data_IF_633698095009
#
_entry.id   IF_633698095009
#
_cell.length_a   1.000
_cell.length_b   1.000
_cell.length_c   1.000
_cell.angle_alpha   90.00
_cell.angle_beta   90.00
_cell.angle_gamma   90.00
#
_symmetry.space_group_name_H-M   'P 1'
#
loop_
_entity.id
_entity.type
_entity.pdbx_description
1 polymer ?
#
# COMPACT_ATOMS: atom_id res chain seq x y z
N UNK A 1 12.41 -22.32 -12.90
CA UNK A 1 11.19 -21.91 -13.58
C UNK A 1 9.80 -22.99 -13.12
N UNK A 2 8.95 -22.31 -12.59
CA UNK A 2 7.87 -23.04 -12.22
C UNK A 2 7.30 -23.63 -13.13
N UNK A 3 7.35 -25.14 -12.94
CA UNK A 3 5.72 -25.76 -13.78
C UNK A 3 5.00 -25.30 -13.94
N UNK A 4 4.10 -24.36 -14.76
CA UNK A 4 2.82 -23.91 -14.65
C UNK A 4 2.18 -25.38 -15.77
N UNK A 5 2.73 -26.31 -15.52
CA UNK A 5 2.17 -27.49 -16.40
C UNK A 5 1.37 -28.17 -15.85
N UNK A 6 1.40 -28.23 -14.29
CA UNK A 6 0.52 -28.66 -13.56
C UNK A 6 -0.81 -28.66 -13.51
N UNK A 7 -1.19 -27.38 -14.21
CA UNK A 7 -2.06 -26.99 -13.75
C UNK A 7 -2.88 -26.81 -14.88
N UNK A 8 -4.29 -27.10 -15.00
CA UNK A 8 -5.05 -28.05 -16.12
C UNK A 8 -6.06 -26.31 -16.82
N UNK A 9 -6.76 -25.94 -16.12
CA UNK A 9 -7.25 -24.79 -16.48
C UNK A 9 -6.61 -23.56 -15.94
N UNK A 10 -5.72 -23.12 -16.29
CA UNK A 10 -5.14 -21.26 -16.19
C UNK A 10 -5.82 -20.69 -16.20
N UNK A 11 -5.80 -19.57 -15.90
CA UNK A 11 -7.15 -18.39 -16.72
C UNK A 11 -5.94 -17.12 -16.51
N UNK A 12 -5.65 -16.29 -17.52
CA UNK A 12 -5.18 -14.86 -17.18
C UNK A 12 -6.49 -13.64 -16.77
N UNK A 13 -5.83 -13.16 -16.07
CA UNK A 13 -6.71 -11.58 -16.04
C UNK A 13 -6.18 -9.98 -16.16
N UNK A 14 -6.49 -9.40 -16.61
CA UNK A 14 -5.47 -8.23 -16.60
C UNK A 14 -6.88 -7.21 -16.90
N UNK A 15 -5.87 -6.24 -17.63
CA UNK A 15 -7.06 -4.60 -18.38
C UNK A 15 -6.58 -4.63 -19.66
N UNK A 16 -7.86 -4.03 -20.27
CA UNK A 16 -7.51 -3.07 -21.83
C UNK A 16 -5.74 -2.59 -22.05
N UNK A 17 -5.09 -1.64 -20.99
CA UNK A 17 -4.54 -1.23 -21.59
C UNK A 17 -3.06 -1.70 -20.93
N UNK A 18 -3.13 -2.65 -19.77
CA UNK A 18 -2.32 -3.67 -19.74
C UNK A 18 -2.07 -4.75 -20.62
N UNK A 19 -3.22 -5.53 -21.46
CA UNK A 19 -2.81 -6.51 -21.97
C UNK A 19 -2.37 -6.23 -23.19
N UNK A 20 -2.44 -5.29 -24.24
CA UNK A 20 -2.07 -4.61 -25.42
C UNK A 20 -0.65 -4.36 -24.99
N UNK A 21 -0.02 -4.11 -23.74
CA UNK A 21 1.04 -3.68 -23.34
C UNK A 21 2.06 -5.09 -23.53
N UNK A 22 1.41 -5.98 -23.29
CA UNK A 22 2.75 -7.09 -22.87
C UNK A 22 2.04 -8.63 -23.63
N UNK A 23 1.34 -8.28 -24.53
CA UNK A 23 0.85 -9.15 -25.80
C UNK A 23 2.21 -10.10 -26.25
N UNK A 24 3.26 -9.38 -26.64
CA UNK A 24 4.49 -9.65 -27.10
C UNK A 24 5.49 -10.17 -26.66
N UNK A 25 5.40 -9.71 -25.18
CA UNK A 25 6.49 -10.64 -23.91
C UNK A 25 5.89 -11.46 -23.33
N UNK A 26 4.61 -11.74 -23.18
CA UNK A 26 4.16 -12.59 -22.23
C UNK A 26 3.42 -13.69 -23.33
N UNK A 27 3.34 -14.09 -24.64
CA UNK A 27 2.64 -14.66 -25.54
C UNK A 27 2.68 -15.98 -24.79
N UNK A 28 4.16 -16.75 -24.69
CA UNK A 28 4.81 -17.68 -24.51
C UNK A 28 3.64 -18.24 -23.31
N UNK A 29 3.49 -17.75 -22.28
CA UNK A 29 2.86 -17.53 -20.78
C UNK A 29 1.28 -17.33 -21.29
N UNK A 30 0.86 -16.92 -21.88
CA UNK A 30 -0.61 -16.70 -22.27
C UNK A 30 -1.33 -17.48 -23.27
N UNK A 31 -0.52 -18.42 -23.78
CA UNK A 31 -0.82 -19.79 -24.40
C UNK A 31 -1.12 -20.87 -23.80
N UNK A 32 -0.64 -20.80 -22.24
CA UNK A 32 -0.80 -21.99 -21.27
C UNK A 32 -2.35 -21.70 -21.14
N UNK A 33 -2.84 -20.21 -20.83
CA UNK A 33 -4.15 -20.34 -20.69
C UNK A 33 -5.43 -20.80 -21.31
N UNK A 34 -6.35 -21.23 -20.53
CA UNK A 34 -7.79 -21.97 -21.05
C UNK A 34 -8.59 -20.55 -21.85
N UNK A 35 -7.94 -19.41 -20.92
CA UNK A 35 -8.91 -18.39 -20.94
C UNK A 35 -8.03 -16.76 -20.68
N UNK A 36 -8.74 -15.58 -21.62
CA UNK A 36 -8.02 -14.38 -21.18
C UNK A 36 -8.71 -13.65 -20.67
N UNK A 37 -9.30 -13.17 -19.44
CA UNK A 37 -10.29 -12.39 -19.10
C UNK A 37 -9.76 -10.85 -19.09
N UNK A 38 -10.11 -10.06 -19.76
CA UNK A 38 -9.36 -8.39 -19.90
C UNK A 38 -10.91 -7.88 -19.23
N UNK A 39 -10.39 -6.71 -18.21
CA UNK A 39 -11.64 -6.28 -17.16
C UNK A 39 -11.30 -4.65 -17.56
N UNK A 40 -12.66 -4.55 -18.20
CA UNK A 40 -12.91 -2.81 -18.82
C UNK A 40 -13.10 -2.01 -17.61
N UNK A 41 -12.93 -0.70 -17.71
CA UNK A 41 -13.26 0.49 -16.93
C UNK A 41 -12.27 1.93 -17.45
N UNK A 42 -12.84 2.87 -16.85
CA UNK A 42 -12.31 4.23 -17.18
C UNK A 42 -12.47 5.08 -15.77
N UNK A 43 -11.52 5.17 -15.04
CA UNK A 43 -10.86 4.28 -14.42
C UNK A 43 -11.02 2.90 -14.04
N UNK A 44 -10.83 1.42 -14.34
CA UNK A 44 -11.14 0.05 -13.42
C UNK A 44 -10.26 0.63 -11.52
N UNK A 45 -11.69 0.27 -11.42
CA UNK A 45 -11.76 -0.08 -9.81
C UNK A 45 -11.27 -1.62 -8.90
N UNK A 46 -10.64 -1.08 -8.07
CA UNK A 46 -11.12 -2.75 -7.31
C UNK A 46 -11.85 -2.59 -6.49
N UNK A 47 -13.68 -2.49 -6.85
CA UNK A 47 -14.71 -2.41 -6.20
C UNK A 47 -15.98 -3.40 -6.45
N UNK A 48 -16.66 -3.87 -5.32
CA UNK A 48 -17.29 -4.73 -5.36
C UNK A 48 -18.21 -5.23 -6.95
N UNK A 49 -18.40 -4.43 -7.62
CA UNK A 49 -18.68 -4.54 -9.18
C UNK A 49 -17.91 -5.30 -9.87
N UNK A 50 -16.20 -4.42 -9.59
CA UNK A 50 -15.36 -5.49 -10.53
C UNK A 50 -14.86 -6.45 -10.29
N UNK A 51 -15.50 -7.06 -8.84
CA UNK A 51 -15.35 -8.77 -8.23
C UNK A 51 -16.61 -9.47 -8.94
N UNK A 52 -17.63 -8.92 -8.93
CA UNK A 52 -19.02 -9.50 -9.31
C UNK A 52 -18.76 -9.77 -11.05
N UNK A 53 -17.95 -8.99 -11.78
CA UNK A 53 -17.92 -8.99 -13.13
C UNK A 53 -16.85 -10.54 -13.04
N UNK A 54 -16.08 -10.55 -12.14
CA UNK A 54 -14.18 -10.88 -12.52
C UNK A 54 -14.93 -12.46 -11.85
N UNK A 55 -15.80 -12.74 -10.96
CA UNK A 55 -16.73 -13.37 -10.78
C UNK A 55 -17.35 -14.23 -11.63
N UNK A 56 -18.39 -13.60 -12.10
CA UNK A 56 -19.36 -14.42 -13.22
C UNK A 56 -18.29 -14.40 -14.27
N UNK A 57 -17.34 -13.91 -14.78
CA UNK A 57 -16.74 -14.45 -16.20
C UNK A 57 -15.89 -15.19 -15.82
N UNK A 58 -15.04 -15.79 -14.82
CA UNK A 58 -14.32 -16.56 -14.55
C UNK A 58 -14.58 -18.15 -14.42
N UNK A 59 -14.28 -19.05 -15.33
CA UNK A 59 -14.79 -20.73 -15.44
C UNK A 59 -14.75 -20.96 -13.96
N UNK A 60 -16.10 -22.02 -13.77
CA UNK A 60 -15.81 -22.88 -12.75
C UNK A 60 -14.95 -23.97 -12.42
N UNK A 61 -14.24 -24.25 -13.51
CA UNK A 61 -12.96 -25.34 -13.73
C UNK A 61 -11.37 -24.54 -13.50
N UNK A 62 -11.53 -23.18 -13.18
CA UNK A 62 -10.25 -22.48 -13.32
C UNK A 62 -9.53 -23.00 -11.87
N UNK A 63 -8.52 -23.42 -12.01
CA UNK A 63 -7.07 -24.01 -10.84
C UNK A 63 -6.11 -23.11 -10.42
N UNK A 64 -5.88 -21.98 -11.99
CA UNK A 64 -4.87 -21.29 -11.53
C UNK A 64 -5.28 -19.72 -12.06
N UNK A 65 -5.42 -18.95 -11.25
CA UNK A 65 -5.17 -17.03 -11.84
C UNK A 65 -3.76 -16.58 -11.98
N UNK A 66 -3.47 -16.24 -13.56
CA UNK A 66 -2.49 -14.85 -13.48
C UNK A 66 -2.48 -13.48 -13.58
N UNK A 67 -2.94 -12.95 -12.66
CA UNK A 67 -3.12 -11.64 -12.69
C UNK A 67 -1.57 -10.78 -13.16
N UNK A 68 -2.53 -9.89 -14.35
CA UNK A 68 -1.15 -9.43 -15.38
C UNK A 68 -1.84 -8.22 -15.34
N UNK A 69 -0.97 -7.02 -14.27
CA UNK A 69 -1.83 -5.59 -14.39
C UNK A 69 -0.80 -4.81 -13.12
N UNK A 70 -0.84 -3.57 -13.12
CA UNK A 70 -1.19 -3.21 -11.71
C UNK A 70 -1.84 -3.70 -10.63
N UNK A 71 -1.81 -2.56 -9.46
CA UNK A 71 -1.96 -3.36 -8.33
C UNK A 71 -4.11 -3.51 -8.15
N UNK A 72 -4.31 -3.01 -8.91
CA UNK A 72 -6.20 -3.01 -9.01
C UNK A 72 -6.31 -4.47 -9.42
N UNK A 73 -6.18 -4.51 -10.42
CA UNK A 73 -5.92 -6.16 -11.12
C UNK A 73 -5.68 -7.04 -9.63
N UNK A 74 -4.80 -6.99 -9.35
CA UNK A 74 -3.98 -8.11 -8.23
C UNK A 74 -4.51 -7.97 -7.13
N UNK A 75 -5.38 -6.97 -6.84
CA UNK A 75 -6.50 -6.93 -5.38
C UNK A 75 -7.81 -7.83 -5.93
N UNK A 76 -8.30 -7.52 -7.00
CA UNK A 76 -9.66 -8.22 -7.35
C UNK A 76 -8.89 -9.69 -7.57
N UNK A 77 -7.68 -9.88 -8.12
CA UNK A 77 -7.72 -11.57 -9.04
C UNK A 77 -7.14 -12.16 -7.26
N UNK A 78 -6.66 -11.35 -6.42
CA UNK A 78 -5.99 -12.12 -4.99
C UNK A 78 -7.32 -12.48 -4.09
N UNK A 79 -8.15 -11.62 -3.87
CA UNK A 79 -9.18 -11.97 -3.47
C UNK A 79 -10.28 -12.92 -3.77
N UNK A 80 -10.21 -12.59 -5.11
CA UNK A 80 -11.15 -14.12 -5.96
C UNK A 80 -10.43 -15.70 -6.06
N UNK A 81 -9.31 -15.52 -6.08
CA UNK A 81 -8.46 -16.69 -5.42
C UNK A 81 -8.60 -17.21 -4.46
N UNK A 82 -8.61 -16.45 -3.24
CA UNK A 82 -9.32 -16.30 -1.82
C UNK A 82 -10.32 -17.45 -1.88
N UNK A 83 -11.42 -16.37 -2.33
CA UNK A 83 -12.70 -16.65 -2.01
C UNK A 83 -13.14 -18.43 -2.98
N UNK A 84 -12.17 -19.00 -3.91
CA UNK A 84 -12.42 -19.93 -4.67
C UNK A 84 -11.59 -20.97 -4.22
N UNK A 85 -10.38 -20.48 -3.22
CA UNK A 85 -9.50 -21.46 -2.61
C UNK A 85 -8.61 -21.80 -4.00
N UNK A 86 -8.25 -21.25 -4.89
CA UNK A 86 -7.26 -21.77 -5.47
C UNK A 86 -6.59 -20.23 -5.51
N UNK A 87 -5.24 -21.24 -6.42
CA UNK A 87 -3.75 -20.19 -6.16
C UNK A 87 -3.64 -19.11 -7.03
N UNK A 88 -2.89 -17.68 -6.92
CA UNK A 88 -2.56 -17.31 -7.88
C UNK A 88 -0.93 -17.19 -8.48
N UNK A 89 -0.74 -16.23 -9.61
CA UNK A 89 0.29 -15.83 -10.07
C UNK A 89 0.55 -14.49 -10.34
N UNK A 90 1.26 -13.34 -9.47
CA UNK A 90 1.34 -11.92 -9.71
C UNK A 90 2.20 -11.44 -10.83
N UNK A 91 1.85 -11.03 -11.88
CA UNK A 91 2.68 -10.44 -13.15
C UNK A 91 2.78 -9.29 -12.77
N UNK A 92 3.48 -8.37 -12.17
CA UNK A 92 3.33 -6.65 -12.23
C UNK A 92 3.61 -6.12 -13.08
N UNK A 93 2.99 -5.55 -13.52
CA UNK A 93 2.93 -4.49 -15.26
C UNK A 93 3.33 -2.90 -15.06
N UNK A 94 3.59 -2.62 -13.87
CA UNK A 94 3.73 -1.53 -13.40
C UNK A 94 4.59 -1.27 -11.79
N UNK A 95 5.70 -0.60 -11.58
CA UNK A 95 6.68 -0.55 -10.40
C UNK A 95 5.31 0.55 -9.26
N UNK A 96 3.90 0.37 -8.92
CA UNK A 96 2.99 1.33 -8.38
C UNK A 96 3.39 1.50 -6.99
N UNK A 97 2.60 0.13 -6.61
CA UNK A 97 2.41 -0.02 -5.05
C UNK A 97 3.43 -1.41 -4.78
N UNK A 98 3.24 -1.73 -3.22
CA UNK A 98 4.10 -3.01 -2.87
C UNK A 98 3.00 -4.07 -2.42
N UNK A 99 2.08 -3.78 -3.10
CA UNK A 99 0.83 -4.90 -2.18
C UNK A 99 1.09 -6.12 -3.37
N UNK A 100 1.54 -6.14 -4.40
CA UNK A 100 2.25 -7.08 -4.97
C UNK A 100 2.12 -8.54 -4.59
N UNK A 101 2.64 -8.43 -3.26
CA UNK A 101 2.55 -9.86 -2.31
C UNK A 101 2.10 -9.69 -0.99
N UNK A 102 0.52 -8.84 -1.40
CA UNK A 102 -0.12 -8.67 0.19
C UNK A 102 -0.97 -10.18 0.37
N UNK A 103 -1.38 -10.35 1.49
CA UNK A 103 -2.22 -11.43 2.04
C UNK A 103 -3.36 -10.77 2.06
N UNK A 104 -3.62 -9.45 1.71
CA UNK A 104 -5.13 -9.21 2.04
C UNK A 104 -5.29 -8.00 0.53
N UNK A 105 -6.70 -8.15 0.70
CA UNK A 105 -6.67 -6.61 -0.74
C UNK A 105 -7.92 -5.92 -0.15
N UNK A 106 -7.30 -4.56 -0.76
CA UNK A 106 -7.93 -3.13 -0.27
C UNK A 106 -9.02 -2.93 -1.17
N UNK A 107 -10.09 -3.06 -1.20
CA UNK A 107 -11.17 -3.29 -2.09
C UNK A 107 -12.16 -1.99 -1.85
N UNK A 108 -12.83 -1.59 -2.51
CA UNK A 108 -13.93 -0.54 -2.46
C UNK A 108 -15.14 -0.87 -2.13
N UNK A 109 -15.86 -1.18 -1.02
CA UNK A 109 -17.51 -2.02 -1.21
C UNK A 109 -17.97 -1.22 -0.59
N UNK A 110 -18.79 -0.57 -1.46
CA UNK A 110 -19.95 0.07 -1.46
C UNK A 110 -19.75 1.41 -0.58
N UNK A 111 -18.80 1.67 -1.64
CA UNK A 111 -17.84 3.54 -1.19
C UNK A 111 -16.89 3.43 0.02
N UNK A 112 -16.89 2.67 0.46
CA UNK A 112 -16.12 2.35 1.81
C UNK A 112 -14.62 1.64 1.57
N UNK A 113 -13.60 2.19 1.88
CA UNK A 113 -12.82 1.15 1.60
C UNK A 113 -12.48 0.44 2.34
N UNK A 114 -12.23 -1.19 2.49
CA UNK A 114 -12.34 -2.64 3.35
C UNK A 114 -10.86 -3.10 3.21
N UNK A 115 -10.13 -3.67 3.96
CA UNK A 115 -9.53 -4.80 3.52
C UNK A 115 -10.05 -5.98 3.69
N UNK A 116 -10.12 -6.78 2.84
CA UNK A 116 -10.22 -8.35 3.07
C UNK A 116 -9.05 -9.56 3.10
N UNK A 117 -9.50 -10.82 3.90
CA UNK A 117 -8.70 -11.88 3.42
C UNK A 117 -8.40 -11.97 2.16
N UNK A 118 -7.26 -12.65 1.73
CA UNK A 118 -6.93 -12.84 0.61
C UNK A 118 -5.76 -14.07 0.06
N UNK A 119 -5.47 -14.20 -0.92
CA UNK A 119 -4.43 -15.44 -1.19
C UNK A 119 -2.94 -14.42 -1.25
N UNK A 120 -2.44 -14.73 -1.19
CA UNK A 120 -0.62 -14.34 -1.23
C UNK A 120 -0.26 -15.41 -2.53
N UNK A 121 0.44 -14.17 -3.66
CA UNK A 121 0.93 -15.29 -4.85
C UNK A 121 1.91 -16.49 -4.54
N UNK A 122 1.83 -17.42 -5.45
CA UNK A 122 2.27 -18.37 -5.32
C UNK A 122 3.53 -18.24 -5.72
N UNK A 123 4.02 -17.27 -7.08
CA UNK A 123 5.32 -16.69 -7.61
C UNK A 123 4.58 -15.20 -8.17
N UNK A 124 5.91 -14.45 -8.11
CA UNK A 124 5.77 -13.10 -8.15
C UNK A 124 6.95 -13.28 -9.89
N UNK A 125 6.30 -12.84 -11.07
CA UNK A 125 7.17 -12.61 -12.14
C UNK A 125 7.62 -10.87 -12.33
N UNK A 126 8.67 -10.27 -12.27
CA UNK A 126 8.25 -8.88 -12.62
C UNK A 126 9.47 -8.95 -13.53
N UNK A 127 9.47 -8.62 -14.99
CA UNK A 127 9.74 -8.33 -15.99
C UNK A 127 10.18 -6.70 -16.26
N UNK A 128 11.58 -6.83 -15.68
CA UNK A 128 12.01 -5.18 -16.63
C UNK A 128 11.19 -4.63 -17.63
N UNK A 129 11.52 -5.53 -18.42
CA UNK A 129 11.13 -4.99 -20.08
C UNK A 129 9.26 -4.30 -19.86
N UNK A 130 8.54 -5.11 -18.95
CA UNK A 130 7.08 -4.61 -18.61
C UNK A 130 7.26 -3.82 -17.97
N UNK A 131 7.66 -3.85 -16.84
CA UNK A 131 7.16 -2.21 -16.18
C UNK A 131 8.01 -1.31 -16.20
N UNK A 132 9.29 -1.60 -16.54
CA UNK A 132 10.28 0.04 -16.93
C UNK A 132 9.29 0.92 -18.10
N UNK A 133 8.30 0.18 -18.72
CA UNK A 133 8.23 0.79 -19.62
C UNK A 133 6.70 1.08 -19.24
N UNK A 134 6.17 1.04 -18.21
CA UNK A 134 4.70 1.46 -18.06
C UNK A 134 4.63 2.64 -17.87
N UNK A 135 3.27 3.20 -18.19
CA UNK A 135 3.29 5.22 -17.62
C UNK A 135 3.85 5.66 -16.89
N UNK A 136 4.63 6.62 -16.40
CA UNK A 136 5.66 7.00 -15.31
C UNK A 136 4.78 7.46 -14.75
N UNK A 137 3.70 7.84 -14.30
CA UNK A 137 2.74 8.25 -13.14
C UNK A 137 2.75 6.99 -12.66
N UNK A 138 2.60 6.31 -13.15
CA UNK A 138 2.72 4.61 -12.40
C UNK A 138 4.36 4.18 -11.48
N UNK A 139 4.87 4.75 -12.32
CA UNK A 139 5.69 4.01 -11.46
C UNK A 139 6.20 5.93 -10.49
N UNK A 140 6.19 7.11 -10.78
CA UNK A 140 5.97 7.72 -9.54
C UNK A 140 4.93 7.85 -8.45
N UNK A 141 3.92 7.18 -8.52
CA UNK A 141 3.02 6.20 -7.12
C UNK A 141 3.81 5.16 -6.79
N UNK A 142 4.43 4.69 -7.03
CA UNK A 142 5.25 3.53 -6.31
C UNK A 142 6.40 4.17 -5.81
N UNK A 143 7.05 5.15 -6.14
CA UNK A 143 8.04 6.18 -5.11
C UNK A 143 7.64 6.62 -4.29
N UNK A 144 6.57 7.30 -4.35
CA UNK A 144 5.48 8.29 -3.58
C UNK A 144 5.05 7.07 -2.03
N UNK A 145 4.77 6.04 -2.47
CA UNK A 145 4.12 4.91 -1.77
C UNK A 145 5.55 4.66 -0.88
N UNK A 146 6.47 4.44 -1.28
CA UNK A 146 7.57 3.98 -0.97
C UNK A 146 8.49 4.83 0.18
N UNK A 147 8.22 6.28 -0.12
CA UNK A 147 8.66 7.09 0.54
C UNK A 147 7.44 7.15 2.05
N UNK A 148 6.66 7.00 2.37
CA UNK A 148 5.77 6.39 2.86
C UNK A 148 6.49 6.08 4.39
N UNK A 149 7.70 5.00 3.63
CA UNK A 149 7.82 4.35 4.71
C UNK A 149 8.33 5.16 5.75
N UNK A 150 9.30 6.00 5.66
CA UNK A 150 9.76 7.19 6.97
C UNK A 150 9.43 7.12 7.91
N UNK A 151 7.56 7.09 7.59
CA UNK A 151 6.69 7.41 8.43
C UNK A 151 6.08 6.07 9.72
N UNK A 152 6.17 4.97 8.75
CA UNK A 152 5.71 3.50 8.88
C UNK A 152 6.78 2.93 9.80
N UNK A 153 8.26 3.29 9.79
CA UNK A 153 8.93 2.58 10.38
C UNK A 153 9.59 3.38 11.94
N UNK A 154 9.25 4.94 11.47
CA UNK A 154 8.89 5.74 12.69
C UNK A 154 7.79 5.23 13.93
N UNK A 155 6.39 5.57 13.00
CA UNK A 155 5.27 4.62 13.79
C UNK A 155 5.57 3.62 14.41
N UNK A 156 5.97 2.46 13.92
CA UNK A 156 5.91 1.26 14.41
C UNK A 156 7.06 0.96 15.47
N UNK A 157 8.21 1.80 15.42
CA UNK A 157 9.28 1.99 16.19
C UNK A 157 9.04 2.53 17.83
N UNK A 158 8.32 3.74 17.51
CA UNK A 158 6.94 4.27 18.69
C UNK A 158 6.14 3.58 19.29
N UNK A 159 5.35 2.86 18.31
CA UNK A 159 4.21 2.10 18.61
C UNK A 159 5.11 0.79 19.80
N UNK A 160 6.10 0.01 19.18
CA UNK A 160 6.90 -0.73 20.63
C UNK A 160 6.73 0.22 21.69
N UNK A 161 7.98 1.58 21.46
CA UNK A 161 8.42 1.73 22.80
C UNK A 161 6.83 2.33 23.76
N UNK A 162 5.62 2.78 23.34
CA UNK A 162 4.27 3.23 23.66
C UNK A 162 3.92 2.18 24.78
N UNK A 163 3.33 0.79 23.73
CA UNK A 163 2.97 -0.53 23.66
C UNK A 163 3.10 -1.67 24.40
N UNK A 164 4.54 -1.87 23.84
CA UNK A 164 5.50 -3.38 23.97
C UNK A 164 5.10 -4.12 22.29
N UNK A 165 4.54 -3.18 21.72
CA UNK A 165 4.36 -4.35 20.39
C UNK A 165 5.00 -4.76 20.08
N UNK A 166 4.98 -5.64 18.78
CA UNK A 166 6.13 -6.55 18.46
C UNK A 166 6.56 -5.21 17.27
N UNK A 167 8.17 -5.87 17.21
CA UNK A 167 9.23 -4.85 16.36
C UNK A 167 9.70 -5.75 15.99
N UNK A 168 10.22 -5.85 14.52
CA UNK A 168 11.67 -6.47 14.18
C UNK A 168 12.50 -5.40 13.89
N UNK A 169 13.32 -5.34 14.05
CA UNK A 169 14.78 -4.22 13.75
C UNK A 169 15.51 -4.90 12.56
N UNK A 170 15.52 -6.16 12.29
CA UNK A 170 15.62 -6.41 10.66
C UNK A 170 14.90 -6.29 10.10
N UNK A 171 13.37 -6.17 10.03
CA UNK A 171 13.22 -5.71 9.16
C UNK A 171 12.74 -4.69 8.90
N UNK A 172 12.96 -3.32 9.58
CA UNK A 172 13.15 -2.19 9.55
C UNK A 172 14.35 -1.49 8.90
N UNK A 173 15.88 -2.43 9.28
CA UNK A 173 16.73 -2.28 8.62
C UNK A 173 16.83 -2.59 6.75
N UNK A 174 15.84 -3.87 6.45
CA UNK A 174 15.67 -3.95 5.59
C UNK A 174 15.04 -3.00 4.45
N UNK A 175 13.59 -2.69 5.33
CA UNK A 175 12.82 -1.74 4.42
C UNK A 175 13.65 -0.44 4.64
N UNK A 176 14.36 0.57 5.55
CA UNK A 176 15.44 1.36 5.33
C UNK A 176 16.65 1.37 4.09
N UNK A 177 16.80 0.48 4.10
CA UNK A 177 18.26 0.08 3.02
C UNK A 177 17.06 0.27 1.55
N UNK A 178 16.35 -0.50 1.33
CA UNK A 178 15.44 -0.08 0.26
C UNK A 178 14.65 1.29 -0.25
N UNK A 179 14.36 1.56 0.86
CA UNK A 179 14.25 2.80 0.56
C UNK A 179 15.20 4.38 0.08
N UNK A 180 16.14 3.84 0.79
CA UNK A 180 17.74 4.22 0.82
C UNK A 180 18.48 4.22 -0.54
N UNK A 181 18.05 2.90 -1.27
CA UNK A 181 18.49 2.68 -2.61
C UNK A 181 17.76 3.34 -3.59
N UNK A 182 16.98 3.18 -3.66
CA UNK A 182 15.59 4.00 -4.60
C UNK A 182 15.74 5.26 -4.28
N UNK A 183 15.67 6.03 -3.17
CA UNK A 183 15.85 8.00 -2.90
C UNK A 183 17.12 8.49 -3.24
N UNK A 184 18.18 7.25 -3.63
CA UNK A 184 19.47 7.84 -4.33
C UNK A 184 19.63 7.63 -5.96
N UNK A 185 18.42 7.29 -6.65
CA UNK A 185 17.95 7.05 -7.98
C UNK A 185 17.27 7.51 -8.69
N UNK A 186 16.22 8.58 -7.75
CA UNK A 186 15.29 8.93 -8.11
C UNK A 186 15.16 9.76 -9.36
N UNK A 187 16.69 10.66 -10.13
CA UNK A 187 16.50 10.67 -11.56
C UNK A 187 16.43 10.01 -12.52
N UNK A 188 17.35 8.82 -12.12
CA UNK A 188 17.99 7.36 -12.91
C UNK A 188 16.53 6.83 -13.48
N UNK A 189 15.49 6.40 -12.13
CA UNK A 189 14.23 5.98 -12.21
C UNK A 189 13.57 7.23 -12.95
N UNK A 190 13.51 8.23 -13.25
CA UNK A 190 12.69 9.33 -13.91
C UNK A 190 13.11 9.07 -15.79
N UNK A 191 14.53 8.82 -15.23
CA UNK A 191 15.11 8.66 -17.09
C UNK A 191 14.62 7.51 -17.44
N UNK A 192 14.18 6.30 -16.94
CA UNK A 192 13.84 4.76 -17.24
C UNK A 192 15.21 3.70 -17.07
N UNK A 193 16.49 4.73 -16.45
CA UNK A 193 17.70 3.67 -16.26
C UNK A 193 17.04 2.01 -15.52
N UNK A 194 17.32 1.39 -16.85
CA UNK A 194 16.92 0.13 -16.06
C UNK A 194 16.76 -0.88 -14.74
N UNK A 195 18.30 -0.17 -14.75
CA UNK A 195 18.80 -1.08 -13.18
C UNK A 195 18.46 -0.17 -12.10
N UNK A 196 18.04 1.42 -12.04
CA UNK A 196 16.80 1.70 -11.50
C UNK A 196 15.63 1.87 -11.21
N UNK A 197 15.06 0.87 -12.38
CA UNK A 197 13.73 1.14 -11.90
C UNK A 197 13.53 -0.46 -11.46
N UNK A 198 14.27 -1.31 -11.67
CA UNK A 198 14.61 -2.67 -10.66
C UNK A 198 14.97 -2.68 -9.91
N UNK A 199 14.97 -1.68 -9.21
CA UNK A 199 15.65 -1.31 -7.75
C UNK A 199 14.05 -0.98 -7.01
N UNK A 200 13.55 -0.19 -7.66
CA UNK A 200 11.89 0.35 -7.06
C UNK A 200 11.11 -0.61 -7.18
N UNK A 201 11.48 -1.40 -8.14
CA UNK A 201 10.13 -2.86 -8.22
C UNK A 201 10.69 -3.64 -6.68
N UNK A 202 12.10 -3.74 -7.13
CA UNK A 202 12.72 -4.87 -5.86
C UNK A 202 12.28 -4.10 -4.54
N UNK A 203 12.23 -2.72 -4.30
CA UNK A 203 11.82 -2.34 -2.85
C UNK A 203 10.57 -2.28 -2.38
N UNK A 204 10.07 -2.44 -3.48
CA UNK A 204 7.91 -2.06 -3.31
C UNK A 204 8.13 -4.14 -3.32
N UNK A 205 8.84 -4.74 -3.91
CA UNK A 205 8.40 -6.46 -3.56
C UNK A 205 8.63 -6.57 -1.68
N UNK A 206 10.31 -6.20 -1.45
CA UNK A 206 10.85 -6.83 -0.68
C UNK A 206 9.61 -5.92 0.96
N UNK A 207 9.09 -4.52 0.55
CA UNK A 207 7.96 -4.38 1.57
C UNK A 207 7.08 -5.17 2.09
N UNK A 208 6.43 -5.43 0.34
CA UNK A 208 5.21 -6.55 1.07
C UNK A 208 6.04 -7.65 1.42
N UNK A 209 6.73 -7.98 1.32
CA UNK A 209 7.39 -9.24 1.76
C UNK A 209 7.48 -9.38 3.44
N UNK A 210 8.23 -7.90 3.66
CA UNK A 210 8.24 -7.55 4.97
C UNK A 210 6.84 -7.96 5.95
N UNK A 211 5.95 -7.00 5.45
CA UNK A 211 4.72 -7.27 5.47
C UNK A 211 4.38 -8.71 6.26
N UNK A 212 4.41 -9.68 5.19
CA UNK A 212 4.48 -11.13 5.32
C UNK A 212 5.08 -11.63 6.66
N UNK A 213 6.32 -11.20 6.81
CA UNK A 213 7.35 -11.74 7.39
C UNK A 213 7.29 -11.34 8.94
N UNK A 214 6.66 -10.14 9.29
CA UNK A 214 6.42 -8.94 10.45
C UNK A 214 4.81 -10.16 10.77
N UNK A 215 4.17 -10.51 10.10
CA UNK A 215 2.79 -10.95 10.52
C UNK A 215 2.20 -9.50 10.69
N UNK A 216 2.46 -8.63 10.27
CA UNK A 216 1.52 -7.64 10.74
C UNK A 216 1.45 -6.75 9.31
N UNK A 217 0.47 -5.35 9.60
CA UNK A 217 1.15 -4.38 7.88
C UNK A 217 1.82 -3.22 8.79
N UNK A 218 2.94 -3.62 10.19
CA UNK A 218 3.40 -2.24 10.89
C UNK A 218 4.33 -1.89 9.78
N UNK A 219 5.18 -2.36 9.28
CA UNK A 219 6.31 -2.01 7.96
C UNK A 219 5.85 -1.60 7.34
N UNK A 220 4.93 -1.75 6.50
CA UNK A 220 4.48 -0.64 5.51
C UNK A 220 3.31 -0.06 5.39
N UNK A 221 2.24 -0.16 6.63
CA UNK A 221 1.42 0.74 7.06
C UNK A 221 1.09 1.85 7.69
N UNK A 222 0.93 2.84 7.89
CA UNK A 222 0.45 3.94 9.06
C UNK A 222 -0.27 4.92 8.88
N UNK A 223 0.05 6.02 9.71
CA UNK A 223 -0.98 6.96 9.48
C UNK A 223 -1.22 8.03 8.18
N UNK A 224 -0.06 7.44 6.94
CA UNK A 224 -0.52 8.38 5.73
C UNK A 224 -1.27 7.38 5.00
N UNK A 225 -1.08 5.74 5.30
CA UNK A 225 -1.83 4.85 4.52
C UNK A 225 -3.49 4.90 4.78
N UNK A 226 -3.73 5.50 5.99
CA UNK A 226 -4.71 5.61 6.74
C UNK A 226 -5.55 6.72 6.25
N UNK A 227 -4.94 8.07 5.75
CA UNK A 227 -5.66 9.51 5.22
C UNK A 227 -5.72 9.10 4.11
N UNK A 228 -4.68 8.32 2.95
CA UNK A 228 -4.85 7.86 1.76
C UNK A 228 -6.32 7.16 1.14
N UNK A 229 -6.60 6.14 2.62
CA UNK A 229 -7.82 5.37 2.52
C UNK A 229 -8.71 6.14 2.82
N UNK A 230 -9.05 6.90 3.49
CA UNK A 230 -10.02 7.79 4.14
C UNK A 230 -10.43 8.87 3.09
N UNK A 231 -8.86 9.31 2.13
CA UNK A 231 -9.35 10.24 0.75
C UNK A 231 -10.12 9.12 0.05
N UNK A 232 -9.62 7.69 -0.50
CA UNK A 232 -10.16 7.66 -1.49
C UNK A 232 -11.73 6.69 -1.23
N UNK A 233 -12.09 6.68 -0.06
CA UNK A 233 -13.57 7.20 0.25
C UNK A 233 -14.75 7.27 -0.55
N UNK A 234 -15.20 7.16 -1.17
CA UNK A 234 -16.46 7.66 -2.25
C UNK A 234 -17.25 8.43 -1.44
N UNK A 235 -17.82 7.71 -0.41
CA UNK A 235 -18.79 8.09 0.82
C UNK A 235 -18.20 9.42 1.53
N UNK A 236 -16.96 9.73 1.25
CA UNK A 236 -16.45 10.91 2.36
C UNK A 236 -16.26 12.11 1.05
N UNK A 237 -15.65 12.00 -0.33
CA UNK A 237 -14.91 13.19 -0.70
C UNK A 237 -15.18 12.54 -2.62
N UNK A 238 -15.92 11.57 -2.65
CA UNK A 238 -16.62 10.85 -3.98
C UNK A 238 -15.39 10.48 -4.74
N UNK A 239 -15.44 10.10 -6.53
CA UNK A 239 -14.65 9.18 -6.71
C UNK A 239 -13.23 10.31 -7.14
N UNK A 240 -12.51 9.84 -7.42
CA UNK A 240 -11.05 10.14 -7.59
C UNK A 240 -10.17 9.54 -8.53
N UNK A 241 -9.48 10.30 -9.39
CA UNK A 241 -8.49 9.62 -10.38
C UNK A 241 -7.42 9.42 -9.54
N UNK A 242 -6.85 9.67 -8.41
CA UNK A 242 -5.28 9.62 -8.08
C UNK A 242 -5.36 8.49 -7.43
N UNK A 243 -3.97 8.07 -7.97
CA UNK A 243 -3.06 6.68 -7.20
C UNK A 243 -3.16 6.80 -5.93
N UNK A 244 -2.64 5.16 -5.80
CA UNK A 244 -2.85 5.03 -4.03
C UNK A 244 -1.49 5.45 -3.72
N UNK A 245 -0.10 5.38 -4.79
CA UNK A 245 0.87 5.66 -3.69
C UNK A 245 0.77 7.31 -3.99
N UNK A 246 0.30 8.02 -4.31
CA UNK A 246 0.06 9.27 -4.88
C UNK A 246 -0.60 10.39 -3.78
N UNK A 247 -1.54 9.96 -3.09
CA UNK A 247 -2.37 10.14 -1.58
C UNK A 247 -0.98 9.31 -0.52
N UNK A 248 -0.30 8.34 -0.94
CA UNK A 248 0.26 8.70 0.51
C UNK A 248 1.45 9.22 0.39
N UNK A 249 1.74 9.92 -0.75
CA UNK A 249 3.38 10.98 -0.63
C UNK A 249 2.79 12.28 0.02
N UNK A 250 1.56 12.74 -0.67
CA UNK A 250 0.76 13.72 0.01
C UNK A 250 0.52 13.72 1.03
N UNK A 251 0.13 12.37 1.60
CA UNK A 251 0.03 12.41 2.95
C UNK A 251 1.02 12.47 4.21
N UNK A 252 2.07 12.06 3.57
CA UNK A 252 3.21 12.01 4.33
C UNK A 252 3.84 13.46 4.31
N UNK A 253 3.78 14.04 3.40
CA UNK A 253 4.53 15.79 3.08
C UNK A 253 3.31 16.10 4.39
N UNK A 254 1.84 15.99 4.65
CA UNK A 254 0.73 16.85 5.34
C UNK A 254 1.82 15.79 6.76
N UNK A 255 1.48 14.77 7.17
CA UNK A 255 2.37 14.60 8.39
C UNK A 255 3.36 15.13 9.14
N UNK A 256 4.50 14.76 8.11
CA UNK A 256 5.80 15.32 8.42
C UNK A 256 5.84 16.62 9.69
N UNK A 257 5.20 17.57 9.34
CA UNK A 257 5.47 18.77 9.77
C UNK A 257 4.86 18.89 11.37
N UNK A 258 3.94 17.67 11.84
CA UNK A 258 3.46 17.18 12.88
C UNK A 258 4.38 16.56 13.46
N UNK A 259 5.19 15.46 12.80
CA UNK A 259 6.25 14.62 13.16
C UNK A 259 7.29 15.48 13.65
N UNK A 260 7.59 16.66 13.10
CA UNK A 260 8.68 17.35 13.60
C UNK A 260 8.48 18.62 15.07
N UNK A 261 7.14 18.77 14.83
CA UNK A 261 6.51 19.53 15.82
C UNK A 261 6.75 18.95 17.53
N UNK A 262 6.32 17.70 17.26
CA UNK A 262 5.92 16.56 18.22
C UNK A 262 7.75 16.84 18.85
N UNK A 263 8.56 16.17 18.00
CA UNK A 263 10.40 16.17 18.19
C UNK A 263 10.78 16.96 19.36
N UNK A 264 10.29 18.49 18.16
CA UNK A 264 11.17 19.67 19.24
C UNK A 264 9.66 19.97 20.50
N UNK A 265 8.86 19.70 20.38
CA UNK A 265 8.12 19.62 21.55
C UNK A 265 8.47 18.68 22.94
N UNK A 266 9.07 17.86 22.60
CA UNK A 266 10.02 16.94 23.53
C UNK A 266 11.27 17.38 24.25
N UNK A 267 12.10 17.68 22.53
CA UNK A 267 13.32 18.58 23.21
C UNK A 267 13.64 19.56 24.01
N UNK A 268 12.11 20.61 23.71
CA UNK A 268 12.12 21.50 24.76
C UNK A 268 11.61 21.20 26.18
N UNK A 269 11.18 20.18 26.28
CA UNK A 269 10.84 19.22 28.04
C UNK A 269 8.84 20.25 27.52
N UNK A 270 8.34 20.77 26.87
CA UNK A 270 7.01 21.44 27.20
C UNK A 270 5.90 20.36 26.14
N UNK A 271 6.43 18.86 26.35
CA UNK A 271 5.53 17.69 25.68
C UNK A 271 4.80 17.15 27.05
N UNK A 272 3.34 17.03 26.96
CA UNK A 272 2.94 16.38 28.39
C UNK A 272 2.39 15.03 27.96
N UNK A 273 2.92 14.17 28.84
CA UNK A 273 2.13 12.70 28.31
C UNK A 273 0.61 12.99 29.58
N UNK A 274 -0.41 12.73 28.75
CA UNK A 274 -1.91 12.77 30.15
C UNK A 274 -2.40 11.54 29.78
N UNK A 275 -3.21 10.39 30.74
CA UNK A 275 -3.90 9.52 30.76
C UNK A 275 -4.35 9.72 29.62
N UNK A 276 -4.46 8.05 29.34
CA UNK A 276 -6.07 8.03 27.38
C UNK A 276 -6.56 8.47 28.18
N UNK A 277 -7.92 8.68 27.37
CA UNK A 277 -9.28 9.11 27.34
C UNK A 277 -10.04 8.29 26.36
N UNK A 278 -10.96 7.78 27.29
CA UNK A 278 -11.48 6.53 26.31
C UNK A 278 -12.67 7.49 24.75
N UNK A 279 -12.73 7.52 23.43
CA UNK A 279 -13.99 7.93 22.72
C UNK A 279 -14.85 8.01 23.08
N UNK A 280 -15.71 8.90 23.39
CA UNK A 280 -17.28 8.59 23.63
C UNK A 280 -17.82 7.97 22.45
N UNK A 281 -18.62 7.43 21.96
CA UNK A 281 -19.86 7.04 20.48
C UNK A 281 -20.16 7.70 20.25
N UNK A 282 -20.70 9.18 20.49
CA UNK A 282 -21.26 10.18 19.76
C UNK A 282 -20.06 11.09 19.37
N UNK A 283 -19.11 11.36 19.53
CA UNK A 283 -17.90 11.50 18.64
C UNK A 283 -17.97 10.89 17.25
N UNK A 284 -17.62 9.55 17.51
CA UNK A 284 -18.01 8.96 15.95
C UNK A 284 -19.43 8.89 15.22
N UNK A 285 -20.20 9.20 16.26
CA UNK A 285 -21.53 8.74 15.30
C UNK A 285 -21.66 10.54 15.00
N UNK A 286 -21.40 12.06 15.20
CA UNK A 286 -21.34 12.96 14.95
C UNK A 286 -20.42 13.13 13.42
N UNK A 287 -19.14 12.71 13.54
CA UNK A 287 -18.16 13.03 12.56
C UNK A 287 -18.90 11.82 11.05
N UNK A 288 -18.77 10.57 11.23
CA UNK A 288 -19.28 9.90 10.40
C UNK A 288 -20.44 9.19 10.12
N UNK A 289 -21.57 9.26 11.22
CA UNK A 289 -23.20 9.16 10.58
C UNK A 289 -23.48 9.85 9.70
N UNK A 290 -23.59 10.66 9.38
CA UNK A 290 -23.81 11.65 8.58
C UNK A 290 -23.73 10.95 7.03
N UNK A 291 -22.28 10.20 6.66
CA UNK A 291 -22.13 9.18 5.71
C UNK A 291 -22.06 7.89 6.11
N UNK A 292 -22.79 7.53 6.61
CA UNK A 292 -23.41 5.70 7.21
C UNK A 292 -21.74 5.00 7.47
N UNK A 293 -20.72 6.57 7.67
CA UNK A 293 -19.76 4.88 8.57
C UNK A 293 -19.47 4.73 9.89
N UNK A 294 -20.52 5.38 10.76
CA UNK A 294 -20.43 4.95 12.42
C UNK A 294 -19.95 3.58 13.11
N UNK A 295 -20.98 2.76 12.07
CA UNK A 295 -20.77 1.09 12.60
C UNK A 295 -19.49 0.41 12.35
N UNK A 296 -19.30 1.06 11.24
CA UNK A 296 -17.24 0.49 10.82
C UNK A 296 -16.29 1.14 11.13
N UNK A 297 -16.49 2.37 11.52
CA UNK A 297 -15.35 2.96 12.20
C UNK A 297 -15.98 2.65 13.75
N UNK A 298 -16.40 2.89 14.25
CA UNK A 298 -16.55 2.39 15.93
C UNK A 298 -16.15 0.90 15.65
N UNK A 299 -16.59 0.04 15.10
CA UNK A 299 -16.17 -1.19 15.34
C UNK A 299 -14.53 -1.36 15.00
N UNK A 300 -13.91 -0.59 14.48
CA UNK A 300 -12.13 -0.31 14.11
C UNK A 300 -11.67 0.22 14.64
N UNK A 301 -12.08 0.91 15.69
CA UNK A 301 -11.98 1.43 17.31
C UNK A 301 -12.39 0.95 18.34
N UNK A 302 -12.39 -0.78 18.72
CA UNK A 302 -12.93 -1.00 19.21
C UNK A 302 -12.28 -2.49 19.67
N UNK A 303 -11.62 -2.75 20.40
CA UNK A 303 -11.20 -1.97 21.84
C UNK A 303 -9.94 -1.09 21.58
N UNK A 304 -10.16 0.16 22.09
CA UNK A 304 -9.49 1.11 22.02
C UNK A 304 -8.05 1.04 22.18
N UNK A 305 -7.12 0.85 21.16
CA UNK A 305 -5.61 0.36 21.79
C UNK A 305 -4.65 1.50 22.36
N UNK A 306 -5.17 2.70 22.52
CA UNK A 306 -4.79 4.23 23.41
C UNK A 306 -4.98 3.78 25.06
N UNK A 307 -5.97 3.02 25.06
CA UNK A 307 -6.36 2.81 26.41
C UNK A 307 -5.51 2.05 27.22
N UNK A 308 -4.39 1.10 26.59
CA UNK A 308 -3.74 0.07 27.06
C UNK A 308 -2.39 0.74 27.14
N UNK A 309 -2.29 1.71 26.73
CA UNK A 309 -0.68 2.59 26.90
C UNK A 309 -0.46 2.76 28.02
N UNK A 310 0.69 2.30 28.95
CA UNK A 310 0.99 3.39 30.21
C UNK A 310 1.55 4.28 30.15
N UNK A 311 1.12 5.50 30.79
CA UNK A 311 1.52 6.87 30.98
C UNK A 311 3.00 6.95 31.59
N UNK A 312 3.53 6.18 32.16
CA UNK A 312 4.61 6.22 33.08
C UNK A 312 5.73 6.34 31.58
N UNK A 313 5.35 4.73 31.14
CA UNK A 313 6.21 4.01 30.33
C UNK A 313 6.48 4.90 28.99
N UNK A 314 5.57 5.38 28.61
CA UNK A 314 5.34 6.37 27.33
C UNK A 314 6.32 7.72 27.63
N UNK A 315 6.05 8.76 29.18
CA UNK A 315 7.30 9.63 29.20
C UNK A 315 8.77 8.90 29.56
N UNK A 316 9.05 7.64 30.41
CA UNK A 316 10.64 7.28 29.61
C UNK A 316 10.54 7.32 28.76
N UNK A 317 10.28 6.77 27.45
CA UNK A 317 10.09 6.56 26.29
C UNK A 317 10.21 8.30 25.61
N UNK A 318 9.90 9.36 26.09
CA UNK A 318 9.72 10.17 24.90
C UNK A 318 11.49 10.55 24.55
N UNK A 319 12.39 10.70 24.91
CA UNK A 319 13.76 10.84 24.50
C UNK A 319 14.17 10.17 23.66
N UNK A 320 13.91 8.54 23.58
CA UNK A 320 14.09 7.53 22.44
C UNK A 320 13.46 8.07 21.36
N UNK A 321 12.18 8.53 21.33
CA UNK A 321 10.78 9.00 20.59
C UNK A 321 11.43 10.17 19.71
N UNK A 322 11.98 11.01 20.62
CA UNK A 322 12.84 12.30 19.62
C UNK A 322 13.50 11.41 18.83
N UNK A 323 14.33 10.61 18.85
CA UNK A 323 15.66 10.35 18.39
C UNK A 323 14.90 9.42 17.00
N UNK A 324 13.97 9.00 17.19
CA UNK A 324 13.73 7.96 15.94
C UNK A 324 12.53 8.86 15.29
N UNK A 325 12.09 9.96 15.97
CA UNK A 325 11.63 11.35 14.58
C UNK A 325 12.35 12.51 13.99
N UNK A 326 13.72 12.32 14.61
CA UNK A 326 14.56 12.96 13.53
C UNK A 326 15.04 12.02 12.12
N UNK A 327 14.82 10.40 12.22
CA UNK A 327 14.84 9.90 11.23
C UNK A 327 14.40 9.88 10.08
N UNK A 328 13.20 10.61 10.61
CA UNK A 328 11.92 11.43 9.58
C UNK A 328 12.74 12.68 8.83
N UNK A 329 12.38 12.66 7.32
CA UNK A 329 13.49 13.96 6.23
C UNK A 329 12.46 14.98 6.84
N UNK A 330 12.88 15.98 6.89
CA UNK A 330 12.53 17.19 6.45
C UNK A 330 11.23 17.39 5.69
N UNK A 331 10.33 18.26 5.65
CA UNK A 331 9.60 18.69 4.60
C UNK A 331 9.68 18.92 3.16
N UNK A 332 11.12 19.71 3.65
CA UNK A 332 11.67 20.39 1.99
C UNK A 332 12.50 19.31 1.52
N UNK A 333 13.34 18.64 2.06
CA UNK A 333 13.89 16.97 1.66
C UNK A 333 12.82 16.28 1.03
N UNK A 334 11.82 15.96 2.14
CA UNK A 334 10.75 14.95 1.32
C UNK A 334 10.09 16.11 -0.21
N UNK A 335 10.02 16.89 -0.47
CA UNK A 335 9.32 17.93 -1.20
C UNK A 335 10.79 17.50 -2.51
N UNK A 336 11.85 18.02 -2.51
CA UNK A 336 12.60 17.69 -2.55
C UNK A 336 12.92 16.16 -3.54
N UNK A 337 13.07 15.18 -2.63
CA UNK A 337 12.71 13.83 -3.30
C UNK A 337 11.57 13.58 -4.27
N UNK A 338 10.64 13.94 -4.03
CA UNK A 338 9.37 13.87 -4.59
C UNK A 338 9.32 14.59 -6.12
N UNK A 339 10.01 15.86 -5.91
CA UNK A 339 10.20 16.45 -7.14
C UNK A 339 11.09 15.61 -7.90
N UNK A 340 12.05 15.31 -7.75
CA UNK A 340 13.48 14.87 -8.21
C UNK A 340 12.41 13.24 -9.04
N UNK A 341 11.32 12.64 -8.51
CA UNK A 341 11.02 11.67 -8.19
C UNK A 341 9.77 11.83 -9.46
N UNK A 342 9.31 13.12 -9.94
CA UNK A 342 7.98 13.77 -10.05
C UNK A 342 7.22 13.15 -9.82
N UNK A 343 7.05 12.66 -8.49
CA UNK A 343 5.59 12.70 -7.82
C UNK A 343 4.66 13.88 -7.51
N UNK A 344 3.52 13.51 -7.12
CA UNK A 344 2.95 14.81 -6.66
C UNK A 344 2.90 14.69 -5.34
N UNK A 345 2.35 15.96 -5.14
CA UNK A 345 3.16 16.89 -3.85
C UNK A 345 1.94 17.37 -3.24
N UNK A 346 0.91 17.66 -3.72
CA UNK A 346 -0.44 18.52 -3.18
C UNK A 346 -2.11 18.01 -3.16
N UNK A 347 -2.42 18.12 -2.20
CA UNK A 347 -4.26 17.69 -1.99
C UNK A 347 -5.04 17.74 -2.80
N UNK A 348 -5.22 18.94 -3.79
CA UNK A 348 -5.68 19.36 -4.97
C UNK A 348 -5.81 18.54 -5.88
N UNK A 349 -4.61 17.82 -6.18
CA UNK A 349 -4.77 16.93 -7.02
C UNK A 349 -5.12 15.11 -6.56
N UNK A 350 -5.15 14.97 -5.65
CA UNK A 350 -5.44 13.51 -5.40
C UNK A 350 -6.66 13.56 -3.81
N UNK A 351 -7.17 14.49 -3.55
CA UNK A 351 -8.51 14.07 -2.98
C UNK A 351 -9.93 15.01 -3.80
#
# INVERSE_FOLDING_TARGET
AADLREFTAPVSVGDDPTSEAVEEILEDVLEICQEEICLSGNPLAADNRSVEILEETLPEETDLILAVGGGTIHDLSRYIAYERRIPYISIPTAASTDSYLAEEALLLWDGEKKLFPAESPLYVFADTNIFSRAPYRLTASGISDLLGRYICLADWKIAHLASGEYLCREICDLEYRALKDVTRRLDDIREKEEDACERLMYGLLLSGLCVQMAGSMRPAVSAPHHISRLWEMELINGSTDSLYGERVGVATLLLEEYYHRFRRAIEDGVCLVVPPRKQEPEFFRQKFGPRGLFESVLRENTPEPLLEVDPERLRQALPEIAEILEEIPSGEKLRDMMEEGGCRQTVGRVA
#
